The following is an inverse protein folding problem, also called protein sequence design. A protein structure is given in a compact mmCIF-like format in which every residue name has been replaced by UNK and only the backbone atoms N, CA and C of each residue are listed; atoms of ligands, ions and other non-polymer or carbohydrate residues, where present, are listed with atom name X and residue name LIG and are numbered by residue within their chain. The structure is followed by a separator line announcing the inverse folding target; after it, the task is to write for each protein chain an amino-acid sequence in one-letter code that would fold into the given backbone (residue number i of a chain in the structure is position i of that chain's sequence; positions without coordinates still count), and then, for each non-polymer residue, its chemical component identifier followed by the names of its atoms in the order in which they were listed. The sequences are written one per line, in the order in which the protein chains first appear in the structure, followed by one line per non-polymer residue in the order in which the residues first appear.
data_IF_903853470709
#
_entry.id   IF_903853470709
#
_cell.length_a   1.000
_cell.length_b   1.000
_cell.length_c   1.000
_cell.angle_alpha   90.00
_cell.angle_beta   90.00
_cell.angle_gamma   90.00
#
_symmetry.space_group_name_H-M   'P 1'
#
loop_
_entity.id
_entity.type
_entity.pdbx_description
1 polymer ?
#
# COMPACT_ATOMS: atom_id res chain seq x y z
N UNK A 1 12.65 -19.35 -5.90
CA UNK A 1 12.26 -19.95 -6.97
C UNK A 1 10.91 -21.31 -6.14
N UNK A 2 9.64 -20.98 -6.66
CA UNK A 2 8.44 -22.06 -6.40
C UNK A 2 8.48 -22.29 -7.82
N UNK A 3 7.36 -23.42 -7.93
CA UNK A 3 6.84 -23.92 -9.16
C UNK A 3 5.18 -24.21 -8.60
N UNK A 4 4.88 -23.49 -10.00
CA UNK A 4 3.23 -23.62 -9.48
C UNK A 4 2.65 -24.83 -9.64
N UNK A 5 3.34 -26.02 -10.66
CA UNK A 5 3.00 -27.22 -11.13
C UNK A 5 4.08 -28.33 -10.65
N UNK A 6 4.22 -28.31 -9.48
CA UNK A 6 5.87 -29.44 -9.15
C UNK A 6 5.33 -30.64 -9.47
N UNK A 7 4.25 -31.32 -9.67
CA UNK A 7 4.33 -32.62 -10.37
C UNK A 7 4.68 -33.11 -11.63
N UNK A 8 4.34 -32.00 -12.62
CA UNK A 8 4.78 -31.88 -13.45
C UNK A 8 6.29 -32.06 -13.89
N UNK A 9 7.48 -31.70 -12.46
CA UNK A 9 9.07 -32.41 -12.73
C UNK A 9 8.60 -34.00 -12.55
N UNK A 10 7.64 -34.90 -12.52
CA UNK A 10 7.78 -36.13 -12.83
C UNK A 10 7.87 -36.61 -14.22
N UNK A 11 7.66 -35.66 -14.91
CA UNK A 11 7.54 -35.89 -16.50
C UNK A 11 9.06 -36.21 -16.75
N UNK A 12 10.37 -35.51 -16.12
CA UNK A 12 11.53 -35.82 -16.12
C UNK A 12 11.75 -37.50 -16.07
N UNK A 13 11.39 -38.10 -14.99
CA UNK A 13 11.62 -39.69 -14.96
C UNK A 13 11.00 -40.11 -16.41
N UNK A 14 10.65 -39.66 -17.45
CA UNK A 14 10.78 -40.50 -18.87
C UNK A 14 11.88 -40.35 -19.52
N UNK A 15 12.50 -39.71 -19.43
CA UNK A 15 14.22 -39.45 -19.34
C UNK A 15 14.52 -40.92 -19.35
N UNK A 16 14.27 -41.28 -18.39
CA UNK A 16 15.57 -42.59 -17.69
C UNK A 16 15.14 -43.81 -18.88
N UNK A 17 13.94 -44.13 -19.21
CA UNK A 17 13.71 -45.22 -19.94
C UNK A 17 14.04 -44.54 -21.50
N UNK A 18 13.81 -43.70 -21.88
CA UNK A 18 14.11 -43.33 -23.09
C UNK A 18 15.60 -43.61 -23.47
N UNK A 19 16.80 -42.23 -22.10
CA UNK A 19 18.16 -42.86 -22.35
C UNK A 19 18.35 -43.97 -22.14
N UNK A 20 17.67 -44.89 -21.59
CA UNK A 20 18.21 -46.74 -21.52
C UNK A 20 17.63 -47.14 -22.60
N UNK A 21 16.62 -46.89 -23.43
CA UNK A 21 16.34 -47.27 -24.86
C UNK A 21 17.26 -46.78 -25.91
N UNK A 22 17.78 -45.70 -25.89
CA UNK A 22 18.48 -45.58 -26.97
C UNK A 22 20.07 -45.89 -26.60
N UNK A 23 20.14 -46.39 -25.58
CA UNK A 23 21.92 -46.95 -25.52
C UNK A 23 21.54 -48.29 -25.72
N UNK A 24 20.73 -49.46 -25.20
CA UNK A 24 19.93 -50.20 -25.23
C UNK A 24 19.93 -51.18 -26.65
N UNK A 25 18.83 -50.67 -26.88
CA UNK A 25 17.92 -51.47 -28.33
C UNK A 25 18.80 -50.53 -29.83
N UNK A 26 18.94 -49.54 -29.48
CA UNK A 26 19.28 -48.69 -30.96
C UNK A 26 20.81 -49.31 -30.88
N UNK A 27 21.56 -50.25 -30.54
CA UNK A 27 23.07 -50.54 -30.88
C UNK A 27 22.75 -51.79 -31.45
N UNK A 28 21.33 -52.63 -31.33
CA UNK A 28 21.28 -53.73 -32.36
C UNK A 28 20.71 -53.44 -33.56
N UNK A 29 20.09 -52.08 -33.97
CA UNK A 29 19.56 -51.72 -35.01
C UNK A 29 20.50 -50.81 -35.97
N UNK A 30 21.38 -50.93 -35.89
CA UNK A 30 22.17 -50.34 -36.75
C UNK A 30 22.65 -51.28 -37.96
N UNK A 31 22.44 -50.50 -39.16
CA UNK A 31 22.48 -51.26 -40.57
C UNK A 31 24.37 -51.87 -40.34
N UNK A 32 24.42 -52.91 -40.38
CA UNK A 32 26.29 -53.24 -40.21
C UNK A 32 26.70 -54.02 -41.42
N UNK A 33 27.53 -53.25 -42.50
CA UNK A 33 28.00 -53.63 -43.09
C UNK A 33 29.44 -54.34 -42.79
N UNK A 34 29.07 -56.07 -43.61
CA UNK A 34 29.95 -56.89 -43.55
C UNK A 34 31.16 -56.59 -44.62
N UNK A 35 32.72 -56.04 -44.10
CA UNK A 35 33.61 -55.91 -44.80
C UNK A 35 34.78 -56.95 -44.15
N UNK A 36 35.07 -57.61 -45.38
CA UNK A 36 36.21 -59.27 -45.66
C UNK A 36 37.50 -58.27 -44.74
N UNK A 37 38.07 -57.21 -44.07
CA UNK A 37 38.99 -56.66 -43.87
C UNK A 37 38.65 -55.16 -42.92
N UNK A 38 39.17 -55.15 -41.69
CA UNK A 38 38.55 -53.87 -41.28
C UNK A 38 39.96 -52.91 -40.47
N UNK A 39 41.21 -53.35 -40.80
CA UNK A 39 42.18 -52.97 -40.54
C UNK A 39 42.87 -51.47 -40.82
N UNK A 40 42.95 -51.34 -42.41
CA UNK A 40 42.68 -50.01 -42.56
C UNK A 40 41.47 -48.83 -42.08
N UNK A 41 40.73 -49.17 -41.76
CA UNK A 41 39.40 -48.06 -41.32
C UNK A 41 39.93 -48.01 -39.98
N UNK A 42 40.55 -49.13 -39.25
CA UNK A 42 40.81 -49.09 -37.65
C UNK A 42 41.70 -47.94 -37.62
N UNK A 43 43.19 -47.81 -38.43
CA UNK A 43 43.84 -46.58 -38.77
C UNK A 43 43.58 -45.06 -39.10
N UNK A 44 42.33 -44.94 -39.14
CA UNK A 44 41.97 -43.88 -39.29
C UNK A 44 41.55 -42.85 -38.38
N UNK A 45 42.26 -41.45 -38.05
CA UNK A 45 41.59 -40.63 -36.71
C UNK A 45 40.45 -40.42 -36.70
N UNK A 46 39.98 -40.50 -35.65
CA UNK A 46 37.80 -40.30 -35.34
C UNK A 46 38.20 -38.91 -36.02
N UNK A 47 37.15 -38.21 -36.58
CA UNK A 47 36.76 -37.36 -37.49
C UNK A 47 35.72 -36.37 -36.32
N UNK A 48 35.78 -35.57 -36.47
CA UNK A 48 35.05 -34.47 -35.40
C UNK A 48 33.90 -34.88 -35.26
N UNK A 49 33.42 -35.19 -36.77
CA UNK A 49 32.08 -35.80 -36.62
C UNK A 49 31.70 -37.21 -35.99
N UNK A 50 32.45 -37.57 -36.13
CA UNK A 50 31.87 -39.34 -35.03
C UNK A 50 32.19 -38.93 -33.46
N UNK A 51 32.81 -37.54 -32.90
CA UNK A 51 32.59 -37.64 -31.95
C UNK A 51 32.03 -36.91 -31.48
N UNK A 52 31.26 -35.96 -32.15
CA UNK A 52 30.21 -35.08 -32.15
C UNK A 52 28.54 -35.84 -32.12
N UNK A 53 28.59 -37.20 -32.56
CA UNK A 53 27.67 -38.27 -32.92
C UNK A 53 26.55 -38.31 -31.91
N UNK A 54 26.91 -37.89 -30.64
CA UNK A 54 25.82 -37.86 -30.04
C UNK A 54 24.94 -36.36 -29.80
N UNK A 55 25.58 -35.64 -30.08
CA UNK A 55 25.26 -34.00 -29.50
C UNK A 55 23.95 -34.07 -30.10
N UNK A 56 23.29 -34.47 -31.34
CA UNK A 56 21.83 -34.19 -31.62
C UNK A 56 20.90 -34.92 -30.38
N UNK A 57 20.94 -36.13 -29.92
CA UNK A 57 20.52 -36.72 -28.83
C UNK A 57 20.23 -36.04 -27.35
N UNK A 58 21.94 -35.63 -27.24
CA UNK A 58 21.70 -34.75 -25.51
C UNK A 58 21.05 -33.48 -26.06
N UNK A 59 20.99 -32.47 -27.23
CA UNK A 59 20.29 -31.82 -27.52
C UNK A 59 18.84 -31.56 -27.06
N UNK A 60 18.33 -33.21 -27.53
CA UNK A 60 17.00 -33.75 -27.66
C UNK A 60 16.71 -33.59 -25.93
N UNK A 61 17.50 -34.33 -25.00
CA UNK A 61 17.53 -34.16 -23.32
C UNK A 61 17.46 -32.81 -23.13
N UNK A 62 18.30 -32.30 -23.39
CA UNK A 62 18.30 -30.89 -22.69
C UNK A 62 17.07 -29.87 -23.20
N UNK A 63 16.16 -29.88 -24.39
CA UNK A 63 15.07 -29.38 -25.14
C UNK A 63 14.07 -29.80 -23.89
N UNK A 64 13.63 -31.45 -24.23
CA UNK A 64 12.76 -32.06 -23.42
C UNK A 64 12.88 -31.46 -21.67
N UNK A 65 13.97 -31.43 -20.94
CA UNK A 65 13.79 -30.84 -19.40
C UNK A 65 13.73 -29.37 -19.37
N UNK A 66 13.79 -28.61 -20.03
CA UNK A 66 13.60 -27.38 -19.79
C UNK A 66 12.07 -27.00 -20.76
N UNK A 67 11.58 -28.07 -21.41
CA UNK A 67 10.11 -27.84 -21.63
C UNK A 67 9.80 -28.23 -20.37
N UNK A 68 9.79 -29.33 -19.71
CA UNK A 68 9.29 -30.02 -18.63
C UNK A 68 9.40 -29.01 -16.90
N UNK A 69 9.97 -27.89 -17.68
CA UNK A 69 10.69 -26.82 -16.35
C UNK A 69 9.69 -25.56 -16.69
N UNK A 70 9.27 -25.67 -18.27
CA UNK A 70 7.95 -24.46 -18.40
C UNK A 70 6.82 -24.75 -18.22
N UNK A 71 6.63 -26.11 -18.30
CA UNK A 71 5.46 -26.63 -17.90
C UNK A 71 5.20 -26.40 -16.07
N UNK A 72 6.53 -26.56 -15.52
CA UNK A 72 6.09 -26.85 -13.97
C UNK A 72 5.94 -25.65 -13.71
N UNK A 73 5.71 -24.33 -14.51
CA UNK A 73 5.84 -22.81 -14.40
C UNK A 73 6.49 -22.61 -13.07
N UNK A 74 8.09 -22.00 -13.38
CA UNK A 74 8.71 -21.57 -12.25
C UNK A 74 8.48 -20.00 -11.90
N UNK A 75 7.69 -19.65 -10.67
CA UNK A 75 7.31 -18.38 -10.50
C UNK A 75 9.11 -17.84 -9.52
N UNK A 76 8.72 -16.78 -9.62
CA UNK A 76 9.77 -16.14 -8.99
C UNK A 76 8.85 -15.24 -8.29
N UNK A 77 8.75 -15.61 -6.63
CA UNK A 77 8.45 -14.25 -5.99
C UNK A 77 9.75 -13.23 -5.77
N UNK A 78 9.77 -12.75 -7.06
CA UNK A 78 10.38 -10.94 -6.45
C UNK A 78 9.61 -10.23 -5.89
N UNK A 79 10.50 -10.37 -4.75
CA UNK A 79 11.21 -9.60 -2.95
C UNK A 79 11.58 -8.79 -4.07
N UNK A 80 11.84 -8.24 -5.10
CA UNK A 80 11.92 -6.53 -5.79
C UNK A 80 10.66 -5.98 -4.87
N UNK A 81 10.97 -5.65 -3.22
CA UNK A 81 10.44 -4.71 -2.93
C UNK A 81 10.48 -3.28 -3.93
N UNK A 82 9.47 -3.48 -4.74
CA UNK A 82 8.97 -2.48 -5.16
C UNK A 82 7.78 -2.28 -3.44
N UNK A 83 8.33 -1.83 -2.85
CA UNK A 83 8.30 -0.88 -1.88
C UNK A 83 7.12 0.39 -2.38
N UNK A 84 6.66 -0.21 -3.21
CA UNK A 84 4.91 0.77 -3.00
C UNK A 84 4.35 0.32 -2.09
N UNK A 85 4.88 1.50 -0.81
CA UNK A 85 4.56 1.59 0.36
C UNK A 85 3.22 2.10 0.06
N UNK A 86 1.93 1.65 -0.33
CA UNK A 86 1.24 2.06 -0.57
C UNK A 86 0.30 2.99 0.56
N UNK A 87 0.87 4.20 0.56
CA UNK A 87 0.81 5.36 2.00
C UNK A 87 -1.13 5.41 1.80
N UNK A 88 -1.19 5.80 2.94
CA UNK A 88 -2.42 5.96 3.95
C UNK A 88 -3.44 7.22 3.19
N UNK A 89 -4.08 7.79 2.55
CA UNK A 89 -4.43 8.67 2.53
C UNK A 89 -5.51 9.84 3.65
N UNK A 90 -4.80 10.52 4.07
CA UNK A 90 -5.62 10.93 5.67
C UNK A 90 -5.61 12.55 5.62
N UNK A 91 -6.80 12.76 5.66
CA UNK A 91 -7.52 14.43 5.61
C UNK A 91 -7.54 14.21 7.75
N UNK A 92 -6.65 15.24 7.99
CA UNK A 92 -6.65 16.05 9.38
C UNK A 92 -7.96 17.37 8.97
N UNK A 93 -9.16 16.90 9.64
CA UNK A 93 -10.05 17.96 9.93
C UNK A 93 -10.29 18.52 11.43
N UNK A 94 -9.73 19.44 11.68
CA UNK A 94 -8.85 20.04 12.76
C UNK A 94 -10.09 21.63 13.13
N UNK A 95 -10.64 21.25 13.98
CA UNK A 95 -11.52 22.14 14.57
C UNK A 95 -10.32 23.51 15.28
N UNK A 96 -11.18 24.84 14.99
CA UNK A 96 -10.42 26.06 15.09
C UNK A 96 -11.18 27.20 15.69
N UNK A 97 -12.47 26.27 16.23
CA UNK A 97 -13.60 27.37 17.11
C UNK A 97 -12.54 28.51 18.10
N UNK A 98 -13.59 29.11 18.71
CA UNK A 98 -12.64 30.03 19.80
C UNK A 98 -12.91 28.74 20.99
N UNK A 99 -13.79 27.85 21.26
CA UNK A 99 -13.61 27.34 22.63
C UNK A 99 -12.44 26.36 22.11
N UNK A 100 -11.44 25.92 21.33
CA UNK A 100 -10.33 25.37 21.34
C UNK A 100 -9.06 26.12 22.10
N UNK A 101 -9.41 27.10 21.99
CA UNK A 101 -8.65 28.60 23.22
C UNK A 101 -8.62 28.00 24.95
N UNK A 102 -9.68 27.08 25.06
CA UNK A 102 -9.72 26.42 26.45
C UNK A 102 -8.23 25.70 26.85
N UNK A 103 -7.76 26.12 28.34
CA UNK A 103 -7.05 25.96 28.83
C UNK A 103 -7.05 24.60 30.15
N UNK A 104 -8.29 23.85 29.91
CA UNK A 104 -8.48 22.31 30.72
C UNK A 104 -7.13 21.29 30.19
N UNK A 105 -7.03 21.13 28.63
CA UNK A 105 -5.53 20.64 28.17
C UNK A 105 -4.42 22.20 27.97
N UNK A 106 -3.63 21.67 29.20
CA UNK A 106 -2.41 22.76 28.74
C UNK A 106 -1.66 22.66 27.84
N UNK A 107 -1.14 23.66 27.19
CA UNK A 107 -1.18 25.49 27.44
C UNK A 107 -2.67 25.47 27.16
N UNK A 108 -3.16 25.01 25.90
CA UNK A 108 -4.39 25.51 25.48
C UNK A 108 -4.65 23.77 24.62
N UNK A 109 -6.30 23.73 24.21
CA UNK A 109 -6.71 22.23 23.58
C UNK A 109 -5.74 22.64 21.66
N UNK A 110 -5.85 23.66 21.02
CA UNK A 110 -4.99 23.71 19.52
C UNK A 110 -3.93 23.59 19.47
N UNK A 111 -3.15 24.38 20.74
CA UNK A 111 -1.63 23.92 21.06
C UNK A 111 -1.87 22.41 21.25
N UNK A 112 -2.23 21.91 22.17
CA UNK A 112 -1.91 20.42 22.36
C UNK A 112 -2.36 19.17 20.80
N UNK A 113 -3.07 19.84 20.17
CA UNK A 113 -3.98 19.10 19.30
C UNK A 113 -2.31 19.80 17.48
N UNK A 114 -2.19 20.32 17.67
CA UNK A 114 -1.16 21.13 16.88
C UNK A 114 0.26 19.93 16.96
N UNK A 115 0.97 20.19 18.29
CA UNK A 115 2.34 19.76 18.87
C UNK A 115 1.46 18.14 18.58
N UNK A 116 0.89 17.50 18.94
CA UNK A 116 0.85 15.78 19.13
C UNK A 116 0.62 15.31 17.18
N UNK A 117 -0.19 16.09 16.71
CA UNK A 117 -0.30 15.96 15.39
C UNK A 117 0.76 16.24 14.51
N UNK A 118 1.78 17.15 14.59
CA UNK A 118 2.82 17.47 14.37
C UNK A 118 3.68 16.10 14.62
N UNK A 119 3.76 15.07 15.87
CA UNK A 119 4.38 14.11 16.04
C UNK A 119 4.12 13.24 15.28
N UNK A 120 2.90 13.06 14.68
CA UNK A 120 1.72 12.24 13.76
C UNK A 120 2.58 12.52 12.42
N UNK A 121 2.29 13.64 11.84
CA UNK A 121 2.51 13.78 10.78
C UNK A 121 4.02 13.70 10.40
N UNK A 122 5.31 14.17 11.01
CA UNK A 122 6.82 13.67 11.05
C UNK A 122 7.05 11.91 10.81
N UNK A 123 6.07 11.03 11.87
CA UNK A 123 6.61 10.37 12.08
C UNK A 123 6.02 9.12 10.69
N UNK A 124 5.52 9.44 9.68
CA UNK A 124 4.36 8.81 8.51
C UNK A 124 5.33 9.60 7.29
N UNK A 125 6.15 9.39 6.72
CA UNK A 125 7.13 9.69 5.28
C UNK A 125 6.31 9.01 4.23
N UNK A 126 5.71 8.64 4.03
CA UNK A 126 4.83 7.52 3.18
C UNK A 126 3.49 8.07 2.95
N UNK A 127 2.76 8.46 4.03
CA UNK A 127 1.43 8.55 3.93
C UNK A 127 1.25 10.05 3.12
N UNK A 128 -0.14 10.30 2.39
CA UNK A 128 -0.49 11.40 1.84
C UNK A 128 -1.27 12.02 3.06
N UNK A 129 -1.05 12.92 3.20
CA UNK A 129 -1.52 13.83 4.42
C UNK A 129 -1.90 15.05 4.27
N UNK A 130 -3.40 15.78 4.58
CA UNK A 130 -3.67 16.89 4.08
C UNK A 130 -4.54 17.31 5.16
N UNK A 131 -4.81 18.88 5.11
CA UNK A 131 -5.19 19.85 6.94
C UNK A 131 -6.51 20.29 6.14
N UNK A 132 -7.63 19.68 6.94
CA UNK A 132 -9.07 20.60 6.64
C UNK A 132 -8.94 21.45 8.05
N UNK A 133 -9.53 22.94 8.02
CA UNK A 133 -9.85 23.26 9.21
C UNK A 133 -10.88 23.61 8.97
N UNK A 134 -11.44 23.83 10.36
CA UNK A 134 -13.15 24.23 10.21
C UNK A 134 -13.66 24.79 11.61
N UNK A 135 -14.22 25.76 11.30
CA UNK A 135 -15.04 26.83 12.64
C UNK A 135 -16.54 26.63 12.02
N UNK A 136 -17.02 27.96 12.23
CA UNK A 136 -18.36 28.16 11.00
C UNK A 136 -18.66 28.12 9.81
N UNK A 137 -17.51 27.61 8.85
CA UNK A 137 -17.05 27.13 7.82
C UNK A 137 -16.27 26.63 7.79
N UNK A 138 -15.89 25.43 6.66
CA UNK A 138 -15.09 24.55 6.34
C UNK A 138 -13.98 25.02 5.38
N UNK A 139 -12.51 24.99 4.97
CA UNK A 139 -11.72 25.14 4.39
C UNK A 139 -10.52 24.25 3.70
N UNK A 140 -9.67 23.63 3.28
CA UNK A 140 -8.97 23.20 2.77
C UNK A 140 -7.12 24.26 3.00
N UNK A 141 -6.74 24.09 4.15
CA UNK A 141 -5.75 24.85 4.37
C UNK A 141 -4.59 23.77 3.41
N UNK A 142 -4.59 22.77 3.77
CA UNK A 142 -3.29 21.90 2.49
C UNK A 142 -4.53 21.09 1.92
N UNK A 143 -3.86 20.36 0.90
CA UNK A 143 -4.80 19.93 -0.24
C UNK A 143 -3.77 18.57 0.08
N UNK A 144 -4.54 17.68 -0.08
CA UNK A 144 -3.53 16.15 0.42
C UNK A 144 -1.95 15.62 -0.40
N UNK A 145 -1.07 15.81 0.65
CA UNK A 145 0.69 15.98 -0.01
C UNK A 145 1.64 15.07 0.83
N UNK A 146 2.07 14.74 -0.41
CA UNK A 146 3.34 13.75 0.65
C UNK A 146 4.96 14.59 1.08
N UNK A 147 4.74 16.18 0.97
CA UNK A 147 5.75 17.52 1.53
C UNK A 147 5.25 17.80 2.50
N UNK A 148 5.54 16.57 3.41
CA UNK A 148 5.18 16.96 4.94
C UNK A 148 6.03 18.03 5.66
N UNK A 149 7.19 18.73 5.00
CA UNK A 149 7.73 19.86 5.45
C UNK A 149 7.26 21.31 5.02
N UNK A 150 6.12 21.08 3.89
CA UNK A 150 5.17 22.23 3.66
C UNK A 150 3.97 21.81 4.41
N UNK A 151 3.41 21.19 4.62
CA UNK A 151 2.37 20.40 5.60
C UNK A 151 2.60 21.27 6.81
N UNK A 152 3.72 21.14 7.32
CA UNK A 152 3.61 21.00 9.08
C UNK A 152 3.96 22.92 8.54
N UNK A 153 4.47 23.20 7.91
CA UNK A 153 4.79 25.15 7.94
C UNK A 153 3.65 25.41 7.66
N UNK A 154 2.23 25.34 7.15
CA UNK A 154 1.39 25.65 7.20
C UNK A 154 0.42 25.55 8.47
N UNK A 155 0.65 24.43 9.15
CA UNK A 155 -0.22 23.42 10.48
C UNK A 155 0.55 24.61 11.12
N UNK A 156 1.82 25.20 11.29
CA UNK A 156 2.29 25.98 12.45
C UNK A 156 1.46 27.65 12.61
N UNK A 157 1.17 28.27 11.43
CA UNK A 157 0.42 29.17 11.05
C UNK A 157 -1.39 29.50 11.74
N UNK A 158 -1.70 28.51 11.68
CA UNK A 158 -3.11 27.93 12.33
C UNK A 158 -3.20 28.41 13.42
N UNK A 159 -4.26 29.26 13.67
CA UNK A 159 -4.58 30.10 15.22
C UNK A 159 -6.12 30.55 14.92
N UNK A 160 -6.75 30.20 16.51
CA UNK A 160 -8.02 30.86 16.63
C UNK A 160 -8.55 32.07 16.08
N UNK A 161 -7.94 32.59 16.24
CA UNK A 161 -7.67 34.49 15.92
C UNK A 161 -8.59 34.54 14.66
N UNK A 162 -8.66 33.59 13.64
CA UNK A 162 -9.00 33.66 12.57
C UNK A 162 -10.98 33.99 12.85
N UNK A 163 -11.54 33.26 13.55
CA UNK A 163 -12.60 33.86 14.12
C UNK A 163 -13.10 35.58 14.59
N UNK A 164 -11.96 35.70 15.05
CA UNK A 164 -11.81 36.90 15.94
C UNK A 164 -11.56 38.22 14.79
N UNK A 165 -10.80 37.97 13.97
CA UNK A 165 -10.48 38.70 13.12
C UNK A 165 -11.57 38.47 11.63
N UNK A 166 -12.67 37.88 11.95
CA UNK A 166 -13.66 37.91 10.63
C UNK A 166 -13.22 37.01 9.68
N UNK A 167 -11.96 36.30 9.34
CA UNK A 167 -11.85 35.98 8.40
C UNK A 167 -12.52 34.58 7.92
N UNK A 168 -13.32 33.67 8.98
CA UNK A 168 -14.21 32.78 8.94
C UNK A 168 -14.86 33.03 9.89
N UNK A 169 -16.30 32.62 9.53
CA UNK A 169 -17.68 32.71 10.43
C UNK A 169 -17.59 32.11 11.74
N UNK A 170 -18.22 32.87 12.35
CA UNK A 170 -18.33 32.02 14.43
C UNK A 170 -19.26 31.09 14.09
N UNK A 171 -18.51 29.98 15.01
CA UNK A 171 -19.42 28.80 15.01
C UNK A 171 -18.83 27.21 14.85
N UNK A 172 -19.19 26.18 14.80
CA UNK A 172 -18.16 25.05 14.88
C UNK A 172 -19.47 24.18 14.00
N UNK A 173 -18.97 23.93 12.43
CA UNK A 173 -19.47 23.48 11.23
C UNK A 173 -18.96 21.49 11.27
N UNK A 174 -18.91 20.70 12.34
CA UNK A 174 -18.87 19.83 12.43
C UNK A 174 -18.97 18.89 11.07
N UNK A 175 -20.25 18.85 10.41
CA UNK A 175 -20.36 18.36 9.32
C UNK A 175 -20.26 18.72 7.61
N UNK A 176 -19.87 20.20 7.42
CA UNK A 176 -19.03 21.22 6.63
C UNK A 176 -17.59 20.35 6.44
N UNK A 177 -17.00 20.23 7.56
CA UNK A 177 -15.64 19.91 8.20
C UNK A 177 -15.38 18.10 7.63
N UNK A 178 -16.36 17.31 7.34
CA UNK A 178 -16.36 16.33 7.22
C UNK A 178 -16.95 15.88 6.03
N UNK A 179 -17.78 16.65 5.44
CA UNK A 179 -17.98 16.48 3.98
C UNK A 179 -17.04 17.11 3.05
N UNK A 180 -16.40 18.39 3.70
CA UNK A 180 -15.06 18.88 2.36
C UNK A 180 -14.12 17.73 2.74
N UNK A 181 -13.57 17.42 3.48
CA UNK A 181 -12.60 16.69 3.82
C UNK A 181 -12.90 14.95 2.68
N UNK A 182 -13.93 14.29 2.71
CA UNK A 182 -14.37 13.59 2.12
C UNK A 182 -14.38 14.16 0.15
N UNK A 183 -14.77 15.58 0.47
CA UNK A 183 -14.38 15.60 -1.14
C UNK A 183 -13.36 15.36 -1.45
N UNK A 184 -12.06 15.65 -0.88
CA UNK A 184 -10.71 15.94 -1.12
C UNK A 184 -10.25 13.94 -1.27
N UNK A 185 -11.20 13.70 -0.72
CA UNK A 185 -10.69 11.92 -0.17
C UNK A 185 -11.28 11.11 -1.84
N UNK A 186 -12.50 11.75 -1.78
CA UNK A 186 -13.47 11.17 -3.11
C UNK A 186 -11.83 11.00 -4.07
N UNK A 187 -11.25 11.61 -5.02
CA UNK A 187 -10.95 11.47 -5.71
C UNK A 187 -9.31 10.87 -6.10
N UNK A 188 -9.10 10.53 -4.62
CA UNK A 188 -7.92 9.42 -4.47
C UNK A 188 -8.23 8.44 -4.70
N UNK A 189 -7.00 7.74 -5.45
CA UNK A 189 -7.07 6.06 -5.90
C UNK A 189 -6.63 5.54 -4.85
N UNK A 190 -6.17 5.91 -3.34
CA UNK A 190 -5.35 5.00 -1.85
C UNK A 190 -6.47 4.18 -1.79
N UNK A 191 -6.09 2.66 -1.63
CA UNK A 191 -6.86 1.64 -1.04
C UNK A 191 -7.78 2.21 0.51
N UNK A 192 -7.04 2.67 1.32
CA UNK A 192 -7.13 3.14 2.63
C UNK A 192 -7.77 5.00 2.89
N UNK A 193 -8.80 5.57 2.72
CA UNK A 193 -9.23 6.71 2.84
C UNK A 193 -9.32 7.14 4.53
N UNK A 194 -9.00 7.62 5.51
CA UNK A 194 -9.20 8.46 6.06
C UNK A 194 -9.30 9.56 6.71
N UNK A 195 -10.43 9.73 7.12
CA UNK A 195 -10.68 11.33 8.04
C UNK A 195 -10.59 11.32 9.85
N UNK A 196 -9.10 11.80 10.18
CA UNK A 196 -9.07 12.45 11.57
C UNK A 196 -9.48 13.22 11.88
N UNK A 197 -11.43 13.58 12.31
CA UNK A 197 -11.86 14.72 12.85
C UNK A 197 -11.31 14.81 14.21
N UNK A 198 -11.18 15.99 14.56
CA UNK A 198 -10.80 16.57 15.87
C UNK A 198 -11.30 17.74 16.59
N UNK A 199 -12.24 17.64 17.23
CA UNK A 199 -13.07 18.80 17.82
C UNK A 199 -13.65 18.00 19.52
N UNK A 200 -14.46 19.68 20.22
CA UNK A 200 -14.61 19.65 21.08
C UNK A 200 -15.98 19.23 21.38
N UNK A 201 -16.52 19.06 20.00
CA UNK A 201 -17.98 17.86 20.20
C UNK A 201 -18.84 19.10 19.95
N UNK A 202 -19.28 19.99 19.58
CA UNK A 202 -20.48 20.81 19.91
C UNK A 202 -20.76 21.53 18.01
N UNK A 203 -21.76 21.10 17.45
CA UNK A 203 -22.22 21.31 16.03
C UNK A 203 -23.24 22.20 16.44
N UNK A 204 -22.76 23.49 16.05
CA UNK A 204 -23.78 25.02 16.25
C UNK A 204 -23.91 25.72 14.98
N UNK A 205 -22.76 25.24 13.61
CA UNK A 205 -23.10 26.14 12.88
C UNK A 205 -23.03 24.67 11.33
N UNK A 206 -23.05 25.17 10.51
CA UNK A 206 -23.37 24.77 8.85
C UNK A 206 -24.35 24.15 8.22
N UNK A 207 -24.33 23.78 6.79
CA UNK A 207 -25.78 23.59 6.02
C UNK A 207 -25.80 22.04 6.39
N UNK A 208 -24.83 21.40 6.55
CA UNK A 208 -24.67 19.60 6.42
C UNK A 208 -24.73 19.38 8.12
N UNK A 209 -25.83 18.40 8.20
CA UNK A 209 -26.03 17.74 9.60
C UNK A 209 -24.39 17.27 9.70
N UNK A 210 -23.88 16.71 10.43
CA UNK A 210 -22.56 15.47 10.80
C UNK A 210 -23.00 14.37 10.73
N UNK A 211 -24.32 13.62 10.86
CA UNK A 211 -24.63 12.57 10.11
C UNK A 211 -25.07 12.35 8.95
N UNK A 212 -25.48 13.36 8.18
CA UNK A 212 -25.76 13.55 6.92
C UNK A 212 -24.16 13.35 6.29
N UNK A 213 -22.92 13.79 6.67
CA UNK A 213 -21.87 13.90 6.51
C UNK A 213 -21.47 12.26 6.35
N UNK A 214 -21.47 11.87 7.63
CA UNK A 214 -21.03 10.52 8.01
C UNK A 214 -21.60 9.45 6.76
N UNK A 215 -23.12 9.44 6.84
CA UNK A 215 -23.50 8.74 5.19
C UNK A 215 -22.61 9.14 3.80
N UNK A 216 -22.34 10.21 4.05
CA UNK A 216 -21.36 10.60 2.53
C UNK A 216 -20.26 10.00 2.57
N UNK A 217 -19.23 10.00 3.63
CA UNK A 217 -18.08 9.49 4.23
C UNK A 217 -17.87 7.89 4.05
N UNK A 218 -19.32 7.03 4.18
CA UNK A 218 -19.54 6.00 4.24
C UNK A 218 -19.75 5.41 2.80
N UNK A 219 -20.49 6.24 2.09
CA UNK A 219 -20.97 5.58 0.52
C UNK A 219 -19.47 6.14 -0.19
N UNK A 220 -18.63 7.05 -0.03
CA UNK A 220 -17.18 7.37 -0.47
C UNK A 220 -16.14 6.18 -0.32
N UNK A 221 -16.34 5.33 0.65
CA UNK A 221 -15.73 4.46 1.52
C UNK A 221 -14.63 5.13 2.35
N UNK A 222 -14.94 6.05 2.96
CA UNK A 222 -14.13 7.22 3.84
C UNK A 222 -14.45 6.48 5.34
N UNK A 223 -13.21 6.02 5.63
CA UNK A 223 -13.84 6.23 7.73
C UNK A 223 -12.95 7.61 8.28
N UNK A 224 -14.04 7.10 9.35
CA UNK A 224 -13.96 9.17 10.01
C UNK A 224 -13.73 8.68 11.72
N UNK A 225 -12.65 8.68 12.23
CA UNK A 225 -11.85 8.27 13.18
C UNK A 225 -12.87 9.99 14.18
N UNK A 226 -12.59 9.42 15.23
CA UNK A 226 -13.60 11.14 15.76
C UNK A 226 -12.72 11.29 16.97
N UNK A 227 -12.58 12.75 17.65
CA UNK A 227 -11.32 12.82 18.56
C UNK A 227 -12.12 13.67 19.43
N UNK A 228 -12.55 13.63 20.26
CA UNK A 228 -12.93 14.34 21.20
C UNK A 228 -12.21 15.24 22.39
N UNK A 229 -11.44 16.44 22.22
CA UNK A 229 -10.45 16.99 23.25
C UNK A 229 -11.52 17.78 23.95
N UNK A 230 -10.94 17.80 25.46
CA UNK A 230 -11.83 18.46 26.81
C UNK A 230 -12.54 17.65 27.60
N UNK A 231 -12.65 17.98 28.61
CA UNK A 231 -13.50 17.53 29.17
C UNK A 231 -14.61 18.00 29.39
N UNK A 232 -16.14 17.06 29.47
CA UNK A 232 -17.46 17.56 29.47
C UNK A 232 -17.23 18.26 30.56
N UNK A 233 -18.59 19.40 30.40
CA UNK A 233 -19.61 19.91 31.79
C UNK A 233 -18.49 21.32 32.37
N UNK A 234 -17.17 21.30 31.60
CA UNK A 234 -16.30 22.19 32.28
C UNK A 234 -16.69 23.28 32.17
N UNK A 235 -16.91 23.80 33.40
CA UNK A 235 -16.96 25.71 32.97
C UNK A 235 -15.12 26.57 32.65
N UNK A 236 -15.49 26.74 31.43
CA UNK A 236 -13.95 27.47 31.03
C UNK A 236 -13.90 28.45 31.08
N UNK A 237 -12.86 28.81 30.93
CA UNK A 237 -12.65 30.67 31.11
C UNK A 237 -11.69 30.90 29.66
N UNK A 238 -12.50 30.94 28.39
CA UNK A 238 -11.90 30.87 27.15
C UNK A 238 -11.16 32.91 27.05
N UNK A 239 -10.51 32.85 26.72
CA UNK A 239 -10.17 34.76 26.25
C UNK A 239 -10.80 35.39 24.88
N UNK A 240 -11.62 35.45 25.07
CA UNK A 240 -12.28 36.57 24.22
C UNK A 240 -12.27 37.99 23.51
N UNK A 241 -11.28 38.78 24.11
CA UNK A 241 -11.08 39.66 23.68
C UNK A 241 -9.59 40.43 24.36
N UNK A 242 -8.87 41.34 24.16
CA UNK A 242 -7.85 41.66 24.71
C UNK A 242 -8.12 43.25 24.15
N UNK A 243 -8.18 43.95 25.74
CA UNK A 243 -8.13 45.37 25.91
C UNK A 243 -7.21 46.04 25.87
N UNK A 244 -7.47 47.50 25.06
CA UNK A 244 -6.27 48.17 24.56
C UNK A 244 -5.37 48.49 25.44
N UNK A 245 -5.91 48.16 27.22
CA UNK A 245 -5.00 48.28 27.93
C UNK A 245 -4.01 46.99 28.65
N UNK A 246 -3.89 45.76 27.76
CA UNK A 246 -3.26 44.85 28.03
C UNK A 246 -4.77 43.81 28.28
N UNK A 247 -5.71 44.22 28.99
CA UNK A 247 -6.42 43.15 29.86
C UNK A 247 -6.71 41.63 28.87
N UNK A 248 -6.70 40.83 29.40
CA UNK A 248 -7.56 39.67 28.66
C UNK A 248 -8.63 39.67 29.25
N UNK A 249 -9.82 39.82 28.28
CA UNK A 249 -10.95 39.72 28.80
C UNK A 249 -11.41 38.06 28.64
N UNK A 250 -11.75 37.71 29.77
CA UNK A 250 -12.04 36.14 30.00
C UNK A 250 -14.10 35.45 30.23
N UNK A 251 -14.54 34.97 29.04
CA UNK A 251 -15.66 34.85 29.39
C UNK A 251 -15.55 33.38 29.76
N UNK A 252 -16.99 32.80 30.32
CA UNK A 252 -17.32 31.55 31.37
C UNK A 252 -17.88 30.62 29.92
N UNK A 253 -17.42 29.98 29.46
CA UNK A 253 -18.11 29.35 28.72
C UNK A 253 -18.15 27.93 29.18
N UNK A 254 -19.41 27.43 29.13
CA UNK A 254 -20.06 26.08 29.66
C UNK A 254 -19.84 24.95 28.27
N UNK A 255 -18.81 24.06 28.30
CA UNK A 255 -18.62 23.50 26.83
C UNK A 255 -19.54 22.37 27.42
N UNK A 256 -20.62 22.23 26.24
CA UNK A 256 -21.76 21.25 26.05
C UNK A 256 -21.03 20.15 24.82
N UNK A 257 -20.62 19.02 25.78
CA UNK A 257 -19.83 18.15 24.52
C UNK A 257 -21.45 17.19 24.13
N UNK A 258 -21.18 17.19 22.61
CA UNK A 258 -22.40 16.01 22.29
C UNK A 258 -21.24 14.80 22.08
N UNK A 259 -20.62 14.20 22.80
CA UNK A 259 -19.86 12.27 22.57
C UNK A 259 -20.75 11.47 21.44
N UNK A 260 -22.13 11.56 22.10
CA UNK A 260 -22.95 10.39 21.18
C UNK A 260 -22.71 11.17 19.61
N UNK A 261 -23.27 11.93 19.21
CA UNK A 261 -22.81 12.85 17.57
C UNK A 261 -21.61 12.34 17.32
N UNK A 262 -20.67 12.15 17.91
CA UNK A 262 -19.21 11.92 17.48
C UNK A 262 -19.21 10.27 17.40
N UNK A 263 -19.82 9.74 18.36
CA UNK A 263 -19.59 8.08 18.51
C UNK A 263 -20.20 7.73 17.21
N UNK A 264 -21.54 8.36 17.21
CA UNK A 264 -22.64 7.74 15.93
C UNK A 264 -21.84 7.86 14.43
N UNK A 265 -21.22 9.00 14.69
CA UNK A 265 -20.41 9.27 13.17
C UNK A 265 -19.28 8.22 12.99
N UNK A 266 -18.73 7.96 13.73
CA UNK A 266 -17.58 7.07 13.93
C UNK A 266 -17.92 5.05 13.68
N UNK A 267 -18.95 5.17 14.09
CA UNK A 267 -19.93 3.96 14.42
C UNK A 267 -20.35 3.39 12.29
N UNK A 268 -20.83 4.46 12.15
CA UNK A 268 -21.82 4.96 11.05
C UNK A 268 -20.57 4.35 9.29
N UNK A 269 -19.52 5.55 9.82
CA UNK A 269 -18.06 5.35 8.55
C UNK A 269 -17.18 3.91 9.26
N UNK A 270 -17.48 3.29 10.23
CA UNK A 270 -16.59 2.17 10.45
C UNK A 270 -15.00 2.49 10.74
N UNK A 271 -15.06 3.71 11.40
CA UNK A 271 -13.84 4.59 12.39
C UNK A 271 -14.26 4.21 13.74
N UNK A 272 -13.39 4.63 14.81
CA UNK A 272 -13.23 4.76 16.46
C UNK A 272 -13.99 5.83 16.68
N UNK A 273 -14.12 6.13 17.90
CA UNK A 273 -14.29 7.30 18.48
C UNK A 273 -13.32 7.08 19.64
N UNK A 274 -12.89 8.51 19.64
CA UNK A 274 -11.87 8.20 21.32
C UNK A 274 -12.26 9.91 21.70
N UNK A 275 -11.64 10.31 23.08
CA UNK A 275 -12.00 10.92 23.99
C UNK A 275 -10.15 11.37 24.65
N UNK A 276 -9.91 12.48 24.71
CA UNK A 276 -8.63 12.74 25.11
C UNK A 276 -8.70 14.14 26.04
N UNK A 277 -8.16 14.07 27.25
CA UNK A 277 -8.26 14.89 28.48
C UNK A 277 -6.98 15.62 28.57
N UNK A 278 -5.86 15.00 28.01
CA UNK A 278 -4.32 15.09 28.20
C UNK A 278 -3.76 15.26 26.77
N UNK A 279 -2.46 15.39 26.58
CA UNK A 279 -1.77 15.35 25.32
C UNK A 279 -1.50 13.72 25.39
N UNK A 280 -0.86 13.14 26.56
CA UNK A 280 -0.24 11.65 26.48
C UNK A 280 -1.43 10.84 25.92
N UNK A 281 -3.02 10.75 26.63
CA UNK A 281 -3.61 10.40 25.90
C UNK A 281 -3.82 10.44 24.62
N UNK A 282 -4.15 12.31 23.72
CA UNK A 282 -4.27 12.27 22.66
C UNK A 282 -3.04 11.47 21.77
N UNK A 283 -1.58 11.37 22.22
CA UNK A 283 -1.02 10.68 21.23
C UNK A 283 -0.76 9.19 21.45
N UNK A 284 -1.63 8.55 22.31
CA UNK A 284 -1.79 7.30 22.36
C UNK A 284 -2.90 7.22 21.47
N UNK A 285 -3.81 8.02 21.29
CA UNK A 285 -4.70 7.81 20.08
C UNK A 285 -4.83 7.82 18.93
N UNK A 286 -3.84 8.66 18.93
CA UNK A 286 -2.74 8.50 17.24
C UNK A 286 -1.92 7.27 16.96
N UNK A 287 -1.46 7.22 17.91
CA UNK A 287 -0.72 5.44 17.59
C UNK A 287 -1.58 4.25 17.85
N UNK A 288 -2.75 4.21 17.95
CA UNK A 288 -4.31 3.33 18.01
C UNK A 288 -4.83 3.40 16.90
N UNK A 289 -4.71 4.81 16.04
CA UNK A 289 -4.98 4.95 14.56
C UNK A 289 -4.12 4.18 13.98
N UNK A 290 -2.68 4.48 14.15
CA UNK A 290 -1.52 4.36 12.70
C UNK A 290 -1.57 2.75 12.73
N UNK A 291 -1.97 1.75 14.17
CA UNK A 291 -1.99 0.65 14.54
C UNK A 291 -2.54 -0.14 13.73
N UNK A 292 -3.91 0.75 13.70
CA UNK A 292 -5.23 0.12 12.97
C UNK A 292 -5.52 0.37 11.19
N UNK A 293 -4.52 0.82 10.82
CA UNK A 293 -4.90 1.28 9.49
C UNK A 293 -3.15 0.49 8.82
N UNK A 294 -2.52 0.58 9.71
CA UNK A 294 -1.54 -0.06 9.29
C UNK A 294 -1.50 -1.83 9.20
N UNK A 295 -2.33 -2.16 10.20
CA UNK A 295 -3.25 -3.72 10.17
C UNK A 295 -3.93 -3.95 8.79
N UNK A 296 -4.48 -3.34 8.37
CA UNK A 296 -5.93 -3.19 7.47
C UNK A 296 -5.12 -3.72 6.02
N UNK A 297 -4.27 -2.50 6.06
CA UNK A 297 -2.79 -2.82 4.34
C UNK A 297 -2.18 -4.10 4.33
N UNK A 298 -1.82 -4.42 5.75
CA UNK A 298 -1.01 -5.62 5.54
C UNK A 298 -1.74 -6.68 5.31
N UNK A 299 -3.39 -6.83 5.06
CA UNK A 299 -4.19 -7.66 4.83
C UNK A 299 -4.52 -8.09 3.41
N UNK A 300 -4.09 -7.01 2.94
CA UNK A 300 -4.44 -6.65 1.37
C UNK A 300 -3.38 -6.95 0.28
N UNK A 301 -2.09 -7.38 0.76
CA UNK A 301 -0.90 -7.73 -0.13
C UNK A 301 -1.06 -9.26 -0.66
N UNK A 302 -1.71 -8.79 -1.40
CA UNK A 302 -1.39 -10.24 -2.77
C UNK A 302 0.04 -10.49 -3.11
N UNK A 303 0.30 -11.25 -2.59
CA UNK A 303 1.34 -11.72 -3.27
C UNK A 303 1.52 -12.20 -5.06
N UNK A 304 1.88 -11.04 -5.47
CA UNK A 304 1.78 -10.84 -7.25
C UNK A 304 3.14 -11.62 -7.56
N UNK A 305 2.79 -13.01 -7.98
CA UNK A 305 3.78 -14.01 -8.29
C UNK A 305 4.20 -14.02 -9.89
N UNK A 306 5.33 -13.61 -10.49
CA UNK A 306 5.57 -13.62 -11.49
C UNK A 306 6.20 -14.70 -12.34
N UNK A 307 5.36 -14.51 -13.13
CA UNK A 307 5.95 -16.28 -14.02
C UNK A 307 7.49 -16.13 -14.62
N UNK A 308 8.27 -16.79 -14.33
CA UNK A 308 9.88 -16.88 -15.05
C UNK A 308 10.10 -17.75 -15.99
N UNK A 309 9.24 -18.39 -16.60
CA UNK A 309 9.75 -19.13 -17.92
C UNK A 309 10.01 -19.08 -19.30
N UNK A 310 10.03 -17.82 -19.26
CA UNK A 310 10.76 -17.24 -20.45
C UNK A 310 11.87 -17.53 -20.67
N UNK A 311 13.10 -17.44 -19.96
CA UNK A 311 14.21 -17.90 -20.41
C UNK A 311 14.19 -19.69 -20.95
N UNK A 312 13.72 -19.98 -19.91
CA UNK A 312 13.84 -21.92 -20.33
C UNK A 312 12.81 -21.85 -21.51
N UNK A 313 11.84 -21.44 -21.34
CA UNK A 313 11.24 -21.47 -23.18
C UNK A 313 12.26 -21.27 -23.98
N UNK A 314 13.17 -20.00 -24.18
CA UNK A 314 13.84 -19.34 -25.15
C UNK A 314 14.86 -20.21 -25.27
N UNK A 315 15.18 -21.20 -24.27
CA UNK A 315 16.62 -22.12 -23.98
C UNK A 315 16.13 -23.38 -24.59
N UNK A 316 15.14 -23.45 -24.56
CA UNK A 316 13.97 -24.95 -24.96
C UNK A 316 14.45 -24.92 -26.65
N UNK A 317 13.52 -23.54 -27.28
CA UNK A 317 13.41 -23.44 -28.59
C UNK A 317 14.65 -23.38 -29.62
N UNK A 318 15.55 -22.99 -28.72
CA UNK A 318 17.25 -22.73 -29.01
C UNK A 318 17.93 -24.16 -29.68
N UNK A 319 17.55 -25.19 -28.17
CA UNK A 319 18.02 -26.90 -28.50
C UNK A 319 17.49 -27.58 -29.51
N UNK A 320 16.32 -26.96 -29.58
CA UNK A 320 15.29 -28.07 -30.84
C UNK A 320 15.39 -27.65 -31.98
N UNK A 321 15.69 -26.19 -31.96
CA UNK A 321 16.67 -25.66 -33.71
C UNK A 321 17.36 -26.04 -33.82
N UNK A 322 18.59 -25.56 -32.79
CA UNK A 322 19.86 -26.30 -33.04
C UNK A 322 20.12 -28.03 -33.17
N UNK A 323 19.16 -28.72 -32.69
CA UNK A 323 19.36 -30.24 -32.92
C UNK A 323 18.71 -30.44 -34.85
N UNK A 324 17.27 -29.65 -34.90
CA UNK A 324 17.11 -29.70 -36.51
C UNK A 324 18.16 -29.70 -36.97
N UNK A 325 18.73 -28.09 -36.94
CA UNK A 325 19.69 -27.60 -38.43
C UNK A 325 21.44 -28.97 -38.31
N UNK A 326 21.44 -29.35 -37.32
CA UNK A 326 22.50 -30.03 -36.88
C UNK A 326 22.01 -31.63 -37.36
N UNK A 327 20.97 -32.04 -37.12
CA UNK A 327 20.19 -33.18 -37.94
C UNK A 327 19.84 -33.25 -39.47
N UNK A 328 19.93 -31.85 -40.06
CA UNK A 328 19.62 -31.98 -41.44
C UNK A 328 21.04 -31.47 -42.23
N UNK A 329 21.93 -30.68 -41.16
CA UNK A 329 23.26 -30.47 -42.11
C UNK A 329 23.78 -31.43 -42.11
N UNK A 330 24.48 -31.65 -40.78
CA UNK A 330 25.56 -32.35 -40.40
C UNK A 330 25.35 -33.45 -40.49
N UNK A 331 24.48 -34.15 -39.27
CA UNK A 331 24.61 -35.75 -39.27
C UNK A 331 23.18 -36.29 -40.27
N UNK A 332 22.85 -35.43 -41.41
CA UNK A 332 22.31 -36.37 -42.57
C UNK A 332 22.37 -37.59 -42.40
N UNK A 333 21.70 -38.18 -41.94
CA UNK A 333 21.58 -40.16 -42.12
C UNK A 333 21.21 -39.72 -43.88
N UNK A 334 21.85 -40.54 -44.62
CA UNK A 334 21.60 -41.07 -45.85
C UNK A 334 20.57 -41.96 -45.82
N UNK A 335 19.43 -42.09 -46.54
CA UNK A 335 18.16 -43.14 -46.31
C UNK A 335 19.39 -44.37 -46.49
#
# INVERSE_FOLDING_TARGET
MTFANPLCLLLLLLLIPYVLWHFLLQRGHEPTLRLASTDSLRQMPGTLRTRLIHLPFLLRIISFSLLVIVLARPQTSNALRSSETEGIDIMMAMDISTSMMAQDVRPNRLTVAKEVAYDFISNRPNDNIGLMLFGGEAFSQCPLTTDHATLLGMFRSVTCDWQAQGIIAPGTAIGMGIASSVAHLERSKAKSKVVILLTDGENNAGDISPLTAADIAKKCGVRVYTILLGVDGSKQKVPVAQLPDGEVYQASVETHNSPATLQEIAQTTGGVFYQASTKKGLQEIYQNIDRLEKTKLRVQNYDRRYEAYAPFALGACVALLLELLLGITWFRRMP
#
